data_IF_546609384577
#
_entry.id   IF_546609384577
#
_cell.length_a   1.000
_cell.length_b   1.000
_cell.length_c   1.000
_cell.angle_alpha   90.00
_cell.angle_beta   90.00
_cell.angle_gamma   90.00
#
_symmetry.space_group_name_H-M   'P 1'
#
loop_
_entity.id
_entity.type
_entity.pdbx_description
1 polymer ?
#
# COMPACT_ATOMS: atom_id res chain seq x y z
N UNK A 1 -26.04 -9.84 0.46
CA UNK A 1 -25.08 -11.26 1.15
C UNK A 1 -24.12 -11.08 0.37
N UNK A 2 -23.54 -10.84 -1.39
CA UNK A 2 -22.40 -10.58 -1.61
C UNK A 2 -21.65 -9.74 -1.20
N UNK A 3 -22.16 -8.18 -0.78
CA UNK A 3 -21.26 -7.14 -0.16
C UNK A 3 -21.02 -7.51 1.54
N UNK A 4 -21.51 -8.49 1.80
CA UNK A 4 -20.95 -8.74 3.09
C UNK A 4 -19.86 -10.02 3.63
N UNK A 5 -20.01 -11.02 2.60
CA UNK A 5 -18.83 -11.88 2.55
C UNK A 5 -17.44 -11.02 1.36
N UNK A 6 -17.68 -9.97 0.91
CA UNK A 6 -16.46 -9.39 0.46
C UNK A 6 -15.83 -8.18 1.44
N UNK A 7 -16.64 -7.99 2.05
CA UNK A 7 -16.25 -7.02 3.41
C UNK A 7 -15.47 -7.92 4.29
N UNK A 8 -16.40 -8.71 4.83
CA UNK A 8 -15.59 -10.02 5.60
C UNK A 8 -14.25 -10.52 5.16
N UNK A 9 -14.24 -11.23 3.90
CA UNK A 9 -13.17 -11.55 2.96
C UNK A 9 -11.89 -9.94 2.98
N UNK A 10 -12.06 -8.86 2.59
CA UNK A 10 -11.17 -7.64 2.91
C UNK A 10 -10.38 -7.75 4.29
N UNK A 11 -11.39 -8.06 5.48
CA UNK A 11 -11.05 -7.26 6.87
C UNK A 11 -10.26 -8.77 7.01
N UNK A 12 -10.77 -9.67 6.33
CA UNK A 12 -9.43 -11.00 6.89
C UNK A 12 -8.10 -10.65 6.30
N UNK A 13 -7.75 -10.26 5.08
CA UNK A 13 -7.52 -9.91 4.17
C UNK A 13 -6.51 -9.19 4.87
N UNK A 14 -6.50 -7.37 5.18
CA UNK A 14 -6.16 -6.69 5.76
C UNK A 14 -5.47 -7.25 7.01
N UNK A 15 -5.67 -8.03 8.07
CA UNK A 15 -5.11 -8.74 8.96
C UNK A 15 -4.87 -9.45 8.89
N UNK A 16 -4.55 -10.71 7.88
CA UNK A 16 -3.65 -11.29 7.97
C UNK A 16 -2.04 -10.62 7.23
N UNK A 17 -2.71 -9.75 6.35
CA UNK A 17 -1.35 -8.84 6.06
C UNK A 17 -1.02 -8.42 7.12
N UNK A 18 -1.63 -7.62 7.88
CA UNK A 18 -1.19 -6.60 9.13
C UNK A 18 0.09 -8.06 9.86
N UNK A 19 -0.56 -8.83 10.30
CA UNK A 19 0.08 -9.60 11.21
C UNK A 19 1.52 -10.58 10.32
N UNK A 20 1.00 -11.15 9.18
CA UNK A 20 2.85 -10.62 8.14
C UNK A 20 3.32 -9.76 8.20
N UNK A 21 3.31 -8.63 8.22
CA UNK A 21 4.36 -7.41 8.26
C UNK A 21 4.82 -7.52 9.84
N UNK A 22 3.94 -7.40 10.41
CA UNK A 22 4.85 -7.58 11.83
C UNK A 22 5.14 -8.45 12.24
N UNK A 23 4.47 -9.76 11.56
CA UNK A 23 5.71 -10.95 11.63
C UNK A 23 7.08 -10.68 11.13
N UNK A 24 7.77 -10.24 10.08
CA UNK A 24 8.85 -10.09 9.72
C UNK A 24 9.85 -9.88 10.56
N UNK A 25 9.03 -8.70 11.75
CA UNK A 25 9.80 -7.90 12.57
C UNK A 25 10.50 -6.78 12.45
N UNK A 26 10.44 -6.57 10.98
CA UNK A 26 10.74 -5.55 10.02
C UNK A 26 9.50 -4.58 10.42
N UNK A 27 8.84 -4.55 11.16
CA UNK A 27 7.43 -3.24 10.64
C UNK A 27 7.04 -3.35 12.51
N UNK A 28 6.78 -1.94 12.94
CA UNK A 28 6.63 -1.56 14.32
C UNK A 28 5.28 -0.64 14.48
N UNK A 29 4.56 -1.57 14.68
CA UNK A 29 3.49 -1.05 14.72
C UNK A 29 2.22 -0.65 13.19
N UNK A 30 1.55 -1.77 12.84
CA UNK A 30 1.07 -1.65 12.07
C UNK A 30 -0.38 -1.40 12.05
N UNK A 31 -0.95 -0.63 11.82
CA UNK A 31 -2.85 -0.67 11.69
C UNK A 31 -3.55 -0.54 10.86
N UNK A 32 -4.71 -1.02 11.15
CA UNK A 32 -5.54 -1.28 9.49
C UNK A 32 -7.04 -0.16 9.71
N UNK A 33 -7.29 0.66 8.56
CA UNK A 33 -8.41 1.79 8.67
C UNK A 33 -9.56 1.71 9.28
N UNK A 34 -9.54 -0.33 9.18
CA UNK A 34 -10.91 -0.58 10.48
C UNK A 34 -10.41 -0.70 11.78
N UNK A 35 -9.10 -0.48 12.40
CA UNK A 35 -9.07 -0.57 13.62
C UNK A 35 -9.79 0.38 14.69
N UNK A 36 -10.14 1.65 14.47
CA UNK A 36 -10.95 3.01 14.41
C UNK A 36 -10.66 3.93 13.36
N UNK A 37 -11.77 4.94 13.86
CA UNK A 37 -11.86 6.01 13.53
C UNK A 37 -10.70 6.50 13.32
N UNK A 38 -9.79 6.93 14.18
CA UNK A 38 -8.84 7.94 14.45
C UNK A 38 -7.97 7.05 13.20
N UNK A 39 -7.55 6.25 12.92
CA UNK A 39 -6.75 5.61 12.02
C UNK A 39 -7.32 5.35 10.88
N UNK A 40 -8.57 5.02 10.97
CA UNK A 40 -9.26 5.42 9.25
C UNK A 40 -9.17 6.81 8.56
N UNK A 41 -9.49 7.88 9.54
CA UNK A 41 -8.90 9.47 9.63
C UNK A 41 -7.67 9.39 8.63
N UNK A 42 -6.51 9.00 9.62
CA UNK A 42 -5.28 9.10 9.11
C UNK A 42 -5.30 8.22 8.29
N UNK A 43 -5.79 7.07 7.77
CA UNK A 43 -5.12 6.10 6.38
C UNK A 43 -5.89 7.01 5.08
N UNK A 44 -6.93 8.02 5.05
CA UNK A 44 -7.78 8.60 4.47
C UNK A 44 -7.11 9.62 3.57
N UNK A 45 -7.06 9.85 2.65
CA UNK A 45 -6.74 11.90 1.92
C UNK A 45 -7.97 12.16 0.65
N UNK A 46 -7.93 13.08 0.72
CA UNK A 46 -8.78 13.45 -0.74
C UNK A 46 -8.28 13.50 -2.05
N UNK A 47 -8.97 12.94 -3.19
CA UNK A 47 -8.73 12.97 -4.36
C UNK A 47 -8.64 14.91 -4.34
N UNK A 48 -7.35 15.46 -5.32
CA UNK A 48 -7.56 16.97 -5.22
C UNK A 48 -8.71 17.94 -6.05
N UNK A 49 -9.53 16.65 -7.03
CA UNK A 49 -10.78 17.02 -7.62
C UNK A 49 -11.79 16.18 -7.13
N UNK A 50 -13.13 17.00 -7.19
CA UNK A 50 -14.32 16.09 -7.26
C UNK A 50 -14.83 15.73 -6.00
N UNK A 51 -13.68 16.04 -4.60
CA UNK A 51 -14.69 15.91 -3.14
C UNK A 51 -14.85 14.89 -3.03
N UNK A 52 -14.12 13.78 -3.61
CA UNK A 52 -14.01 12.15 -3.21
C UNK A 52 -13.05 12.15 -2.51
N UNK A 53 -13.25 10.99 -1.49
CA UNK A 53 -11.66 10.74 -1.00
C UNK A 53 -11.30 8.99 -1.04
N UNK A 54 -10.13 8.98 -0.81
CA UNK A 54 -10.19 7.27 -0.54
C UNK A 54 -8.96 7.26 0.43
N UNK A 55 -9.16 5.80 0.86
CA UNK A 55 -7.88 5.30 2.15
C UNK A 55 -7.26 4.04 1.46
N UNK A 56 -6.20 4.26 2.22
CA UNK A 56 -4.89 2.93 2.40
C UNK A 56 -5.83 2.13 3.41
N UNK A 57 -5.61 0.15 3.07
CA UNK A 57 -5.86 -0.39 3.97
C UNK A 57 -5.14 -0.23 5.21
N UNK A 58 -3.83 -0.14 5.24
CA UNK A 58 -3.23 -0.64 6.34
C UNK A 58 -2.00 0.76 6.04
N UNK A 59 -1.47 1.24 7.43
CA UNK A 59 -0.53 1.57 7.68
C UNK A 59 0.65 1.60 8.68
N UNK A 60 1.81 2.07 8.75
CA UNK A 60 2.79 1.68 10.11
C UNK A 60 4.11 2.42 10.03
N UNK A 61 4.96 1.78 10.33
CA UNK A 61 6.48 2.10 10.74
C UNK A 61 7.27 1.19 10.16
N UNK A 62 8.51 1.27 9.40
CA UNK A 62 9.47 0.25 9.54
C UNK A 62 10.67 0.44 10.73
N UNK A 63 11.25 -1.10 10.99
CA UNK A 63 12.39 -1.24 11.80
C UNK A 63 13.57 -1.64 11.42
N UNK A 64 14.31 -1.55 11.61
CA UNK A 64 15.87 -1.26 11.12
C UNK A 64 16.31 -1.42 9.89
N UNK A 65 17.78 -0.82 9.80
CA UNK A 65 18.47 -0.68 8.26
C UNK A 65 17.78 -1.65 7.54
N UNK A 66 17.80 -0.87 5.97
CA UNK A 66 18.06 0.80 5.63
C UNK A 66 16.84 1.87 6.24
N UNK A 67 15.53 0.86 6.63
CA UNK A 67 14.09 1.40 6.65
C UNK A 67 13.96 2.08 7.87
N UNK A 68 14.98 1.97 8.64
CA UNK A 68 14.50 2.44 10.30
C UNK A 68 13.67 3.77 10.49
N UNK A 69 12.66 3.84 10.70
CA UNK A 69 11.65 5.11 11.35
C UNK A 69 11.22 5.32 9.47
N UNK A 70 11.37 4.89 8.79
CA UNK A 70 10.29 4.84 7.25
C UNK A 70 9.12 4.49 7.80
N UNK A 71 8.03 5.56 6.96
CA UNK A 71 6.73 5.08 7.18
C UNK A 71 5.90 4.25 5.97
N UNK A 72 5.30 3.29 6.12
CA UNK A 72 4.15 2.82 4.79
C UNK A 72 2.91 3.13 5.17
N UNK A 73 2.35 2.72 3.90
CA UNK A 73 1.12 2.25 3.47
C UNK A 73 0.90 1.54 2.52
N UNK A 74 -0.50 0.79 2.66
CA UNK A 74 -0.75 -0.51 1.88
C UNK A 74 -2.26 -0.76 1.43
N UNK A 75 -1.92 -0.89 0.29
CA UNK A 75 -3.86 -2.07 -0.53
C UNK A 75 -3.49 -3.47 0.05
N UNK A 76 -4.67 -3.73 0.06
CA UNK A 76 -4.86 -4.99 0.57
C UNK A 76 -5.63 -5.88 -0.61
N UNK A 77 -5.58 -6.66 -1.75
CA UNK A 77 -5.94 -7.95 -1.83
C UNK A 77 -5.87 -8.64 -2.01
N UNK A 78 -7.01 -9.71 -0.87
CA UNK A 78 -7.44 -10.99 -0.94
C UNK A 78 -8.38 -11.49 -1.98
N UNK A 79 -8.15 -11.81 -3.26
CA UNK A 79 -8.77 -12.41 -4.29
C UNK A 79 -8.07 -13.40 -4.02
N UNK A 80 -8.51 -15.04 -4.87
CA UNK A 80 -8.29 -16.04 -4.90
C UNK A 80 -7.57 -16.23 -6.54
N UNK A 81 -7.64 -15.09 -7.36
CA UNK A 81 -7.44 -15.76 -8.69
C UNK A 81 -7.02 -13.81 -9.02
N UNK A 82 -6.58 -13.84 -10.21
CA UNK A 82 -5.80 -12.16 -10.99
C UNK A 82 -7.32 -11.49 -10.95
N UNK A 83 -8.18 -11.31 -11.80
CA UNK A 83 -9.67 -10.55 -11.54
C UNK A 83 -9.22 -9.14 -12.10
N UNK A 84 -9.60 -7.86 -11.21
CA UNK A 84 -9.46 -7.15 -11.66
C UNK A 84 -8.08 -5.99 -11.14
N UNK A 85 -7.24 -7.31 -10.76
CA UNK A 85 -6.20 -6.74 -9.90
C UNK A 85 -5.63 -5.48 -10.53
N UNK A 86 -5.22 -5.69 -12.22
CA UNK A 86 -4.67 -4.83 -12.82
C UNK A 86 -5.79 -3.91 -13.32
N UNK A 87 -6.37 -3.57 -12.69
CA UNK A 87 -7.60 -2.13 -12.84
C UNK A 87 -7.06 -1.56 -11.18
N UNK A 88 -6.99 -2.08 -10.35
CA UNK A 88 -7.34 -1.47 -9.33
C UNK A 88 -5.59 -1.54 -8.66
N UNK A 89 -4.74 -1.85 -9.37
CA UNK A 89 -3.32 -1.58 -9.01
C UNK A 89 -2.95 -0.26 -10.08
N UNK A 90 -3.73 0.19 -11.08
CA UNK A 90 -3.25 1.32 -11.81
C UNK A 90 -4.09 2.27 -11.34
N UNK A 91 -5.35 2.06 -10.47
CA UNK A 91 -6.18 2.66 -9.30
C UNK A 91 -4.89 3.20 -7.96
N UNK A 92 -4.62 2.60 -7.82
CA UNK A 92 -3.25 2.32 -6.42
C UNK A 92 -1.91 3.19 -6.74
N UNK A 93 -1.43 3.23 -7.98
CA UNK A 93 -0.06 3.86 -8.60
C UNK A 93 -0.55 5.55 -8.69
N UNK A 94 -2.13 5.79 -9.26
CA UNK A 94 -2.51 7.28 -9.11
C UNK A 94 -2.23 7.41 -7.75
N UNK A 95 -3.20 6.89 -6.80
CA UNK A 95 -3.31 7.34 -5.03
C UNK A 95 -1.84 7.54 -4.64
N UNK A 96 -0.60 6.82 -5.21
CA UNK A 96 0.53 7.25 -4.49
C UNK A 96 1.42 8.13 -4.84
N UNK A 97 0.62 8.42 -6.07
CA UNK A 97 1.18 10.02 -6.48
C UNK A 97 0.42 11.01 -6.02
N UNK A 98 -0.53 10.98 -5.75
CA UNK A 98 -1.52 12.38 -4.97
C UNK A 98 -1.31 11.80 -3.49
N UNK A 99 -0.65 10.72 -2.77
CA UNK A 99 -0.03 10.22 -2.02
C UNK A 99 1.09 11.27 -1.44
N UNK A 100 2.15 11.25 -2.50
CA UNK A 100 3.72 11.96 -2.49
C UNK A 100 3.87 13.57 -2.97
N UNK A 101 2.61 13.87 -3.53
CA UNK A 101 2.33 15.09 -4.41
C UNK A 101 2.04 15.86 -2.39
N UNK A 102 1.02 15.81 -1.79
CA UNK A 102 0.35 15.75 -0.68
C UNK A 102 1.26 15.51 0.40
N UNK A 103 2.55 15.45 0.92
CA UNK A 103 3.55 14.84 1.59
C UNK A 103 3.16 14.02 3.17
N UNK A 104 2.05 12.95 2.17
CA UNK A 104 1.20 12.08 3.03
C UNK A 104 2.44 11.27 4.13
N UNK A 105 1.92 11.44 5.22
CA UNK A 105 3.10 10.70 6.50
C UNK A 105 3.54 9.26 6.31
N UNK A 106 2.55 8.52 5.25
CA UNK A 106 2.69 7.18 5.21
C UNK A 106 3.42 7.08 4.17
N UNK A 107 3.87 7.99 3.29
CA UNK A 107 4.34 7.93 1.94
C UNK A 107 5.99 7.49 1.51
N UNK A 108 6.93 7.21 2.58
CA UNK A 108 8.09 6.73 2.57
C UNK A 108 8.14 5.56 1.63
N UNK A 109 7.15 4.32 1.59
CA UNK A 109 7.14 3.23 0.96
C UNK A 109 5.65 3.25 0.49
N UNK A 110 5.14 2.22 -0.42
CA UNK A 110 3.58 2.09 -0.74
C UNK A 110 3.70 0.97 -1.09
N UNK A 111 2.72 -0.30 -0.33
CA UNK A 111 3.21 -1.83 -0.74
C UNK A 111 1.54 -2.21 -1.01
N UNK A 112 1.43 -2.67 -2.19
CA UNK A 112 0.38 -3.55 -2.69
C UNK A 112 0.88 -5.25 -2.27
N UNK A 113 -0.35 -5.56 -1.63
CA UNK A 113 0.13 -6.86 -0.77
C UNK A 113 -1.70 -7.67 -1.12
N UNK A 114 -1.51 -8.83 -1.94
CA UNK A 114 -1.76 -9.70 -2.47
C UNK A 114 -1.68 -11.34 -2.52
N UNK A 115 -2.52 -12.25 -2.57
CA UNK A 115 -2.12 -13.43 -2.44
C UNK A 115 -2.76 -13.96 -3.90
N UNK A 116 -2.60 -13.07 -5.05
CA UNK A 116 -2.72 -13.70 -6.38
C UNK A 116 -2.14 -13.11 -7.21
N UNK A 117 -1.18 -13.72 -8.15
CA UNK A 117 -0.29 -12.73 -9.04
C UNK A 117 -1.21 -12.78 -9.97
N UNK A 118 -0.82 -11.31 -10.54
CA UNK A 118 -1.65 -10.39 -11.65
C UNK A 118 -0.36 -9.86 -12.70
N UNK A 119 -1.17 -9.68 -13.91
CA UNK A 119 -0.21 -8.77 -14.91
C UNK A 119 1.75 -9.56 -15.11
N UNK A 120 1.31 -10.91 -14.71
CA UNK A 120 2.90 -11.70 -14.82
C UNK A 120 3.68 -10.91 -15.81
N UNK A 121 3.36 -11.38 -17.55
CA UNK A 121 3.98 -10.97 -18.34
C UNK A 121 4.51 -9.39 -18.40
N UNK A 122 3.88 -8.34 -17.73
CA UNK A 122 5.09 -6.85 -17.51
C UNK A 122 5.37 -6.63 -16.02
N UNK A 123 5.49 -8.02 -15.37
CA UNK A 123 5.89 -7.74 -13.55
C UNK A 123 6.96 -6.58 -13.79
N UNK A 124 8.15 -6.86 -14.11
CA UNK A 124 8.74 -6.14 -13.81
C UNK A 124 8.76 -5.01 -14.23
N UNK A 125 7.85 -4.38 -14.80
CA UNK A 125 7.16 -2.81 -15.54
C UNK A 125 6.71 -2.45 -14.83
N UNK A 126 5.51 -2.95 -13.54
CA UNK A 126 4.12 -2.63 -13.00
C UNK A 126 3.96 -1.32 -12.73
N UNK A 127 5.53 -1.11 -11.78
CA UNK A 127 5.64 0.20 -11.12
C UNK A 127 6.50 1.35 -11.91
N UNK A 128 7.15 0.90 -13.50
CA UNK A 128 7.86 2.10 -13.73
C UNK A 128 7.44 3.10 -14.16
N UNK A 129 8.01 4.68 -14.39
CA UNK A 129 7.83 5.80 -14.36
C UNK A 129 6.51 5.83 -15.41
N UNK A 130 7.05 5.09 -16.78
CA UNK A 130 5.53 5.25 -17.86
C UNK A 130 4.49 4.43 -17.35
N UNK A 131 4.00 3.89 -16.24
CA UNK A 131 3.24 2.72 -15.50
C UNK A 131 2.34 4.33 -15.09
N UNK A 132 3.48 4.85 -14.19
CA UNK A 132 2.70 5.28 -13.00
C UNK A 132 1.74 6.55 -13.84
N UNK A 133 2.54 7.31 -14.82
CA UNK A 133 2.28 8.76 -15.65
C UNK A 133 0.71 7.93 -16.51
N UNK A 134 0.70 7.03 -16.76
CA UNK A 134 -0.19 6.41 -17.53
C UNK A 134 -1.53 6.25 -16.67
N UNK A 135 -1.18 5.44 -15.24
CA UNK A 135 -2.26 5.72 -14.05
C UNK A 135 -2.94 7.08 -13.91
N UNK A 136 -1.88 8.11 -13.96
CA UNK A 136 -2.06 9.65 -13.22
C UNK A 136 -2.75 9.67 -14.86
N UNK A 137 -2.94 10.09 -15.93
CA UNK A 137 -3.48 10.27 -16.84
C UNK A 137 -5.00 9.41 -17.23
N UNK A 138 -4.89 8.69 -16.24
CA UNK A 138 -6.47 7.31 -16.52
C UNK A 138 -7.04 8.12 -14.99
N UNK A 139 -6.44 8.15 -14.59
CA UNK A 139 -7.24 8.74 -13.50
C UNK A 139 -7.07 10.93 -13.15
N UNK A 140 -6.72 11.21 -14.35
CA UNK A 140 -6.74 12.85 -14.68
C UNK A 140 -7.68 13.46 -13.81
N UNK A 141 -9.24 13.27 -14.15
CA UNK A 141 -10.31 13.67 -13.53
C UNK A 141 -10.40 14.16 -12.15
N UNK A 142 -9.73 12.93 -11.97
CA UNK A 142 -9.75 13.11 -9.93
C UNK A 142 -8.66 13.64 -9.52
N UNK A 143 -7.47 14.58 -10.57
CA UNK A 143 -6.11 14.50 -9.66
C UNK A 143 -6.44 16.05 -10.65
N UNK A 144 -6.34 16.45 -11.46
CA UNK A 144 -6.32 17.34 -12.69
C UNK A 144 -7.61 18.22 -12.55
N UNK A 145 -8.76 17.06 -12.47
CA UNK A 145 -10.08 17.81 -13.41
C UNK A 145 -10.44 17.83 -14.13
N UNK A 146 -11.36 18.52 -15.26
CA UNK A 146 -12.13 18.26 -16.60
C UNK A 146 -10.44 18.34 -17.77
N UNK A 147 -9.48 17.98 -17.25
CA UNK A 147 -8.47 18.11 -18.62
C UNK A 147 -8.36 17.19 -19.78
N UNK A 148 -7.74 17.28 -20.95
CA UNK A 148 -7.32 16.82 -21.77
C UNK A 148 -5.94 15.90 -21.57
N UNK A 149 -5.94 14.45 -22.40
CA UNK A 149 -4.97 13.82 -22.20
C UNK A 149 -3.48 14.38 -22.04
N UNK A 150 -3.50 14.63 -23.06
CA UNK A 150 -2.31 15.80 -23.92
C UNK A 150 -1.98 17.11 -22.35
N UNK A 151 -2.81 17.39 -22.05
CA UNK A 151 -2.81 18.66 -20.45
C UNK A 151 -2.11 17.85 -19.69
N UNK A 152 -3.34 16.70 -19.20
CA UNK A 152 -2.62 16.00 -18.29
C UNK A 152 -1.19 15.83 -17.99
N UNK A 153 -0.54 15.21 -19.13
CA UNK A 153 0.33 14.64 -19.41
C UNK A 153 1.41 15.95 -19.01
N UNK A 154 1.19 17.01 -19.31
CA UNK A 154 2.03 18.43 -18.85
C UNK A 154 2.03 18.48 -17.43
N UNK A 155 1.13 18.39 -17.01
CA UNK A 155 1.01 19.10 -15.27
C UNK A 155 1.48 17.66 -14.29
N UNK A 156 1.78 16.50 -15.08
CA UNK A 156 2.73 15.69 -14.27
C UNK A 156 3.83 15.84 -13.62
N UNK A 157 3.99 15.76 -12.88
CA UNK A 157 5.43 16.10 -12.03
C UNK A 157 6.39 14.72 -12.63
N UNK A 158 7.44 15.05 -13.11
CA UNK A 158 8.06 14.12 -13.35
C UNK A 158 9.24 13.27 -12.13
N UNK A 159 9.58 14.23 -11.30
CA UNK A 159 10.45 14.05 -10.29
C UNK A 159 9.52 13.39 -9.21
N UNK A 160 8.24 13.35 -9.25
CA UNK A 160 6.74 12.60 -8.18
C UNK A 160 6.92 10.88 -9.03
N UNK A 161 6.76 11.01 -10.03
CA UNK A 161 6.34 10.00 -10.50
C UNK A 161 7.83 9.02 -10.36
N UNK A 162 8.77 9.26 -10.97
CA UNK A 162 10.10 8.61 -10.23
C UNK A 162 10.21 8.22 -8.74
N UNK A 163 10.10 8.88 -7.93
CA UNK A 163 9.72 8.94 -6.69
C UNK A 163 9.08 7.86 -6.42
N UNK A 164 7.82 7.64 -6.88
CA UNK A 164 6.47 6.51 -6.51
C UNK A 164 7.05 5.17 -6.86
N UNK A 165 8.15 5.36 -8.12
CA UNK A 165 8.84 4.47 -9.04
C UNK A 165 9.22 3.69 -7.96
N UNK A 166 9.99 4.41 -7.08
CA UNK A 166 11.08 3.71 -6.51
C UNK A 166 10.80 3.32 -5.05
N UNK A 167 9.57 3.61 -4.28
CA UNK A 167 8.92 3.47 -3.45
C UNK A 167 7.65 1.94 -3.21
N UNK A 168 7.44 1.86 -4.59
CA UNK A 168 6.16 1.37 -4.82
C UNK A 168 6.86 -0.57 -4.28
N UNK A 169 6.32 -1.07 -3.56
CA UNK A 169 6.41 -2.34 -3.25
C UNK A 169 5.01 -3.63 -3.85
N UNK A 170 5.68 -4.50 -4.19
CA UNK A 170 4.78 -5.81 -4.37
C UNK A 170 4.73 -6.69 -3.59
N UNK A 171 4.23 -7.05 -2.79
CA UNK A 171 4.09 -8.62 -1.86
C UNK A 171 3.11 -9.14 -2.07
N UNK A 172 3.61 -10.58 -3.14
CA UNK A 172 2.89 -11.45 -3.40
C UNK A 172 2.27 -12.82 -2.38
N UNK A 173 1.51 -12.97 -1.28
CA UNK A 173 1.52 -13.97 -0.46
C UNK A 173 1.10 -15.46 -0.65
N UNK A 174 1.58 -16.52 -0.09
CA UNK A 174 0.66 -17.31 -0.02
C UNK A 174 0.41 -17.68 1.41
N UNK A 175 -0.55 -18.57 1.48
CA UNK A 175 -0.73 -19.19 2.91
C UNK A 175 -0.01 -20.16 4.02
N UNK A 176 1.17 -21.02 3.10
CA UNK A 176 2.33 -21.52 3.38
C UNK A 176 3.28 -20.74 3.85
N UNK A 177 3.28 -19.26 2.79
CA UNK A 177 4.38 -18.30 3.45
C UNK A 177 4.10 -17.55 4.98
N UNK A 178 2.83 -17.51 5.51
CA UNK A 178 2.43 -16.82 6.81
C UNK A 178 2.98 -18.32 7.48
N UNK A 179 3.24 -18.92 7.44
CA UNK A 179 3.83 -19.94 7.98
C UNK A 179 4.75 -19.98 8.69
N UNK A 180 5.98 -19.30 7.42
CA UNK A 180 7.17 -19.56 7.82
C UNK A 180 7.73 -18.38 8.77
N UNK A 181 6.56 -17.58 9.43
CA UNK A 181 7.03 -16.45 10.14
C UNK A 181 7.53 -17.16 11.51
N UNK A 182 8.55 -16.13 12.40
CA UNK A 182 9.06 -16.69 13.62
C UNK A 182 8.04 -17.29 14.16
N UNK A 183 8.26 -18.25 15.20
CA UNK A 183 6.86 -18.39 16.36
C UNK A 183 7.05 -17.42 17.47
N UNK A 184 5.72 -17.27 17.78
CA UNK A 184 5.24 -16.41 18.38
C UNK A 184 6.01 -16.08 19.95
N UNK A 185 6.77 -17.09 20.36
CA UNK A 185 8.00 -17.82 21.62
C UNK A 185 9.40 -16.94 21.18
N UNK A 186 9.54 -16.80 20.22
CA UNK A 186 10.74 -16.11 19.31
C UNK A 186 10.52 -14.46 18.87
N UNK A 187 9.35 -14.77 18.48
CA UNK A 187 8.66 -13.13 18.84
C UNK A 187 8.77 -11.99 19.74
N UNK A 188 8.65 -13.03 21.14
CA UNK A 188 8.95 -12.21 22.31
C UNK A 188 10.30 -12.66 22.59
N UNK A 189 11.04 -13.16 22.56
CA UNK A 189 12.20 -13.12 22.99
C UNK A 189 13.42 -11.98 22.32
N UNK A 190 12.99 -12.00 21.00
CA UNK A 190 13.59 -10.78 19.97
C UNK A 190 12.89 -9.54 20.95
N UNK A 191 11.35 -9.34 20.60
CA UNK A 191 10.49 -8.23 21.07
C UNK A 191 11.63 -7.60 22.65
N UNK A 192 11.95 -8.68 23.52
CA UNK A 192 12.26 -8.67 24.97
C UNK A 192 13.63 -7.38 24.67
N UNK A 193 14.50 -8.64 23.72
CA UNK A 193 15.94 -7.73 23.62
C UNK A 193 15.94 -6.06 22.61
N UNK A 194 15.23 -6.32 21.85
CA UNK A 194 15.28 -4.98 21.29
C UNK A 194 14.76 -4.05 21.95
N UNK A 195 13.75 -4.43 23.24
CA UNK A 195 13.27 -3.36 24.37
C UNK A 195 14.63 -3.21 25.00
N UNK A 196 15.42 -4.27 25.70
CA UNK A 196 16.27 -3.52 26.32
C UNK A 196 17.75 -2.82 25.62
N UNK A 197 17.69 -3.25 24.22
CA UNK A 197 18.64 -1.99 23.45
C UNK A 197 18.09 -0.80 23.08
N UNK A 198 16.32 -0.51 23.49
CA UNK A 198 15.93 0.65 23.44
C UNK A 198 15.48 1.10 22.05
N UNK A 199 15.62 0.18 21.10
CA UNK A 199 15.15 -0.56 19.34
C UNK A 199 13.77 -0.96 19.62
N UNK A 200 12.74 -0.96 20.44
CA UNK A 200 11.70 -1.29 20.64
C UNK A 200 10.35 -0.29 20.65
#
# INVERSE_FOLDING_TARGET
MVGEDAHLKGISGAKRAKLYLEGTMRICGAFANTDSDAWARKLTLAWPEGGQTFSFDLGGSMRGAPYHGDQFCAEVKHYQGPADQGTHFVEFLAKCYVAHQEKYLFGDHYMWITWAPFNVNSWSQLHEPQRIESAVVQHRQRIFGDVSEDEARKRIDANAVQSVSERVWRIVLSEKQEGLLPLTEWRAILAHELTLKGEW
#
